data_IF_988370378283
#
_entry.id   IF_988370378283
#
_cell.length_a   1.000
_cell.length_b   1.000
_cell.length_c   1.000
_cell.angle_alpha   90.00
_cell.angle_beta   90.00
_cell.angle_gamma   90.00
#
_symmetry.space_group_name_H-M   'P 1'
#
loop_
_entity.id
_entity.type
_entity.pdbx_description
1 polymer ?
#
# COMPACT_ATOMS: atom_id res chain seq x y z
N UNK A 1 10.74 20.79 6.85
CA UNK A 1 10.57 19.84 8.13
C UNK A 1 11.19 18.69 7.71
N UNK A 2 12.16 17.73 8.43
CA UNK A 2 12.05 16.35 7.74
C UNK A 2 11.14 15.18 7.88
N UNK A 3 11.53 14.50 7.05
CA UNK A 3 10.52 13.82 6.83
C UNK A 3 11.54 12.31 6.21
N UNK A 4 11.16 11.23 6.65
CA UNK A 4 11.87 9.69 6.68
C UNK A 4 10.55 8.66 5.49
N UNK A 5 11.26 8.59 4.88
CA UNK A 5 10.29 7.32 3.71
C UNK A 5 11.07 6.36 4.15
N UNK A 6 10.95 5.24 4.80
CA UNK A 6 11.64 3.81 4.58
C UNK A 6 10.89 3.19 3.59
N UNK A 7 12.27 1.85 3.34
CA UNK A 7 11.33 0.84 2.51
C UNK A 7 11.56 1.59 0.91
N UNK A 8 12.37 2.70 0.66
CA UNK A 8 12.40 3.41 -0.61
C UNK A 8 12.71 3.33 -1.79
N UNK A 9 13.65 1.70 -1.52
CA UNK A 9 13.26 1.23 -3.30
C UNK A 9 12.14 0.68 -3.40
N UNK A 10 11.29 -0.03 -2.63
CA UNK A 10 9.93 -0.44 -3.07
C UNK A 10 8.96 0.16 -3.76
N UNK A 11 8.32 -0.29 -4.68
CA UNK A 11 7.19 0.44 -5.12
C UNK A 11 6.65 1.44 -4.65
N UNK A 12 5.70 0.96 -3.09
CA UNK A 12 5.30 2.21 -2.56
C UNK A 12 6.27 3.33 -2.00
N UNK A 13 7.50 3.07 -1.47
CA UNK A 13 8.33 4.04 -0.91
C UNK A 13 8.36 4.77 -2.06
N UNK A 14 8.96 4.40 -3.53
CA UNK A 14 9.50 5.72 -4.45
C UNK A 14 7.96 5.99 -4.98
N UNK A 15 6.86 5.60 -4.43
CA UNK A 15 5.54 6.29 -4.98
C UNK A 15 5.62 7.70 -4.04
N UNK A 16 5.06 7.38 -2.61
CA UNK A 16 5.30 8.19 -1.54
C UNK A 16 6.22 9.46 -2.07
N UNK A 17 8.05 8.80 -2.24
CA UNK A 17 8.77 9.83 -2.62
C UNK A 17 8.77 10.94 -3.88
N UNK A 18 7.95 10.07 -5.00
CA UNK A 18 7.19 10.81 -6.07
C UNK A 18 6.44 12.04 -6.03
N UNK A 19 5.34 11.76 -5.08
CA UNK A 19 4.41 12.71 -4.61
C UNK A 19 5.18 13.88 -3.41
N UNK A 20 5.86 13.26 -2.38
CA UNK A 20 6.49 14.39 -2.57
C UNK A 20 6.93 15.52 -3.25
N UNK A 21 7.87 15.09 -4.14
CA UNK A 21 8.39 15.77 -5.03
C UNK A 21 7.55 16.62 -5.94
N UNK A 22 6.46 16.29 -6.12
CA UNK A 22 5.37 17.60 -6.58
C UNK A 22 4.49 18.60 -5.88
N UNK A 23 4.96 18.07 -4.66
CA UNK A 23 4.87 19.41 -3.60
C UNK A 23 5.83 20.57 -3.87
N UNK A 24 5.57 21.46 -3.36
CA UNK A 24 6.25 22.76 -3.80
C UNK A 24 6.73 23.00 -2.10
N UNK A 25 7.34 21.95 -1.07
CA UNK A 25 7.99 22.46 -0.21
C UNK A 25 8.93 21.89 0.17
N UNK A 26 9.76 22.85 0.79
CA UNK A 26 11.33 23.10 1.47
C UNK A 26 11.26 21.64 2.30
N UNK A 27 10.80 20.64 2.47
CA UNK A 27 10.91 19.55 2.82
C UNK A 27 12.30 18.73 2.84
N UNK A 28 13.49 18.68 3.74
CA UNK A 28 14.13 17.78 3.64
C UNK A 28 13.60 15.93 3.32
N UNK A 29 13.74 15.57 2.61
CA UNK A 29 13.53 14.21 2.25
C UNK A 29 14.50 13.40 2.94
N UNK A 30 14.42 12.32 3.62
CA UNK A 30 15.33 11.06 3.97
C UNK A 30 15.04 10.09 3.58
N UNK A 31 15.52 9.25 3.53
CA UNK A 31 15.30 8.08 2.62
C UNK A 31 16.22 6.72 3.29
N UNK A 32 15.56 5.54 3.75
CA UNK A 32 15.92 4.68 4.14
C UNK A 32 15.89 3.24 3.23
N UNK A 33 16.69 2.47 3.35
CA UNK A 33 16.30 1.19 2.52
C UNK A 33 17.79 0.30 2.42
N UNK A 34 17.61 -0.81 3.26
CA UNK A 34 18.63 -1.89 3.36
C UNK A 34 19.64 -1.99 1.85
N UNK A 35 19.12 -1.89 0.76
CA UNK A 35 20.11 -1.73 -0.16
C UNK A 35 20.56 -0.79 -0.99
N UNK A 36 21.67 -0.52 -1.19
CA UNK A 36 22.25 0.75 -1.38
C UNK A 36 22.24 1.31 -3.40
N UNK A 37 21.75 0.57 -3.65
CA UNK A 37 21.07 0.10 -5.36
C UNK A 37 19.64 0.26 -5.04
N UNK A 38 18.89 0.73 -4.10
CA UNK A 38 17.28 0.93 -4.09
C UNK A 38 17.43 2.43 -4.56
N UNK A 39 16.76 2.66 -6.38
CA UNK A 39 16.84 3.83 -6.61
C UNK A 39 15.97 4.86 -5.81
N UNK A 40 14.92 4.34 -5.10
CA UNK A 40 14.37 5.09 -4.04
C UNK A 40 15.52 6.15 -3.16
N UNK A 41 16.87 5.77 -3.05
CA UNK A 41 17.26 6.68 -2.41
C UNK A 41 18.07 8.00 -2.82
N UNK A 42 18.19 7.77 -4.40
CA UNK A 42 18.15 9.53 -4.90
C UNK A 42 17.15 9.69 -5.30
N UNK A 43 15.71 9.94 -4.90
CA UNK A 43 14.98 10.70 -5.13
C UNK A 43 14.37 11.38 -3.46
N UNK A 44 15.62 11.32 -2.67
CA UNK A 44 15.79 12.26 -1.33
C UNK A 44 16.69 12.89 -1.29
N UNK A 45 17.20 14.01 -0.14
CA UNK A 45 18.20 14.66 0.03
C UNK A 45 19.06 13.79 0.64
N UNK A 46 19.07 13.27 1.88
CA UNK A 46 19.61 12.31 2.47
C UNK A 46 19.17 10.92 2.47
N UNK A 47 20.18 9.98 2.78
CA UNK A 47 19.96 8.50 2.51
C UNK A 47 20.81 7.37 3.41
N UNK A 48 20.14 6.77 3.92
CA UNK A 48 20.47 5.62 5.50
C UNK A 48 20.50 4.35 4.83
N UNK A 49 21.60 3.72 4.79
CA UNK A 49 21.26 1.74 4.84
C UNK A 49 21.13 1.49 6.38
N UNK A 50 19.51 0.49 6.35
CA UNK A 50 19.42 0.19 7.30
C UNK A 50 19.12 -1.46 7.14
N UNK A 51 19.37 -2.29 8.41
CA UNK A 51 18.92 -3.52 8.42
C UNK A 51 17.44 -3.97 7.93
N UNK A 52 17.25 -5.12 7.26
CA UNK A 52 16.03 -5.98 6.85
C UNK A 52 14.90 -5.65 8.15
N UNK A 53 14.19 -5.57 7.91
CA UNK A 53 12.53 -5.00 8.18
C UNK A 53 12.35 -6.36 9.41
N UNK A 54 12.56 -7.40 9.52
CA UNK A 54 12.79 -8.33 10.43
C UNK A 54 14.25 -8.61 11.24
N UNK A 55 15.09 -7.87 11.24
CA UNK A 55 16.53 -8.06 11.71
C UNK A 55 15.93 -7.05 13.11
N UNK A 56 16.85 -7.85 14.19
CA UNK A 56 16.35 -7.26 15.37
C UNK A 56 17.00 -6.34 15.68
N UNK A 57 17.57 -5.74 14.94
CA UNK A 57 19.03 -4.23 14.54
C UNK A 57 18.08 -3.22 13.55
N UNK A 58 16.81 -3.75 13.31
CA UNK A 58 16.28 -2.68 12.42
C UNK A 58 15.43 -1.59 13.14
N UNK A 59 14.45 -1.72 13.88
CA UNK A 59 13.74 -0.77 14.98
C UNK A 59 14.66 0.55 15.65
N UNK A 60 16.19 -0.88 16.33
CA UNK A 60 17.47 0.54 16.51
C UNK A 60 17.81 1.88 15.66
N UNK A 61 17.64 0.96 14.55
CA UNK A 61 18.92 1.78 13.43
C UNK A 61 17.75 3.01 13.06
N UNK A 62 16.59 2.89 12.87
CA UNK A 62 15.14 3.68 12.57
C UNK A 62 15.11 4.62 13.78
N UNK A 63 15.28 3.97 15.31
CA UNK A 63 15.05 5.04 16.11
C UNK A 63 16.44 6.43 16.01
N UNK A 64 17.78 5.59 15.67
CA UNK A 64 18.87 6.28 15.62
C UNK A 64 18.77 7.51 14.58
N UNK A 65 17.78 7.15 13.19
CA UNK A 65 17.64 8.37 12.32
C UNK A 65 16.75 9.36 12.76
N UNK A 66 15.69 8.98 13.19
CA UNK A 66 14.47 9.93 13.97
C UNK A 66 15.24 10.61 14.75
N UNK A 67 16.11 10.32 15.68
CA UNK A 67 17.10 11.10 16.44
C UNK A 67 17.38 11.96 15.50
N UNK A 68 18.46 11.55 15.20
CA UNK A 68 19.87 12.10 14.81
C UNK A 68 19.19 13.60 13.55
N UNK A 69 18.56 13.12 12.81
CA UNK A 69 17.55 14.01 11.88
C UNK A 69 16.32 14.83 12.68
N UNK A 70 16.16 14.24 13.67
CA UNK A 70 14.79 15.42 13.87
C UNK A 70 13.66 15.30 12.85
N UNK A 71 13.61 13.99 12.86
CA UNK A 71 12.15 13.31 11.79
C UNK A 71 10.77 14.36 12.14
N UNK A 72 9.60 14.92 11.60
CA UNK A 72 8.80 15.45 12.10
C UNK A 72 7.67 14.43 11.55
N UNK A 73 7.75 13.45 10.59
CA UNK A 73 7.05 12.20 10.22
C UNK A 73 7.67 10.68 9.20
N UNK A 74 7.56 9.74 9.27
CA UNK A 74 7.85 9.08 9.04
C UNK A 74 6.61 8.09 7.88
N UNK A 75 6.77 8.11 6.80
CA UNK A 75 6.31 7.33 5.73
C UNK A 75 6.77 6.26 5.51
N UNK A 76 6.04 4.98 5.65
CA UNK A 76 6.10 3.68 5.18
C UNK A 76 6.32 2.45 4.55
N UNK A 77 6.78 2.50 3.43
CA UNK A 77 7.02 2.06 2.10
C UNK A 77 7.27 0.57 1.76
N UNK A 78 7.03 -0.60 2.84
CA UNK A 78 6.70 -1.58 2.20
C UNK A 78 5.87 -2.32 3.74
N UNK A 79 4.99 -3.34 2.72
CA UNK A 79 4.06 -4.50 3.91
C UNK A 79 4.84 -4.89 5.15
N UNK A 80 6.09 -5.20 4.73
CA UNK A 80 6.74 -5.88 5.92
C UNK A 80 7.31 -5.20 7.10
N UNK A 81 7.05 -3.87 6.95
CA UNK A 81 7.44 -2.34 8.19
C UNK A 81 6.31 -2.31 8.68
N UNK A 82 4.97 -2.48 7.97
CA UNK A 82 3.67 -2.21 8.63
C UNK A 82 3.25 -2.44 9.81
N UNK A 83 3.75 -4.20 10.61
CA UNK A 83 3.26 -4.77 11.79
C UNK A 83 4.40 -4.12 12.74
N UNK A 84 5.50 -4.20 12.40
CA UNK A 84 6.50 -3.47 13.42
C UNK A 84 6.44 -2.12 14.10
N UNK A 85 6.37 -1.15 12.97
CA UNK A 85 5.33 0.36 13.28
C UNK A 85 4.37 0.17 14.13
N UNK A 86 3.54 -0.42 13.45
CA UNK A 86 2.15 -0.39 13.88
C UNK A 86 2.04 -1.01 15.79
N UNK A 87 2.88 -1.51 16.00
CA UNK A 87 3.78 -1.77 17.05
C UNK A 87 4.36 -1.12 18.58
N UNK A 88 5.58 -0.28 17.51
CA UNK A 88 6.09 0.35 18.04
C UNK A 88 5.83 2.37 17.73
N UNK A 89 4.54 2.70 17.29
CA UNK A 89 4.18 3.83 16.72
C UNK A 89 4.05 4.77 18.37
N UNK A 90 3.10 4.07 19.36
CA UNK A 90 2.78 5.62 20.36
C UNK A 90 4.31 5.35 20.95
N UNK A 91 5.08 4.75 21.38
CA UNK A 91 6.30 4.94 21.89
C UNK A 91 7.11 5.98 21.51
N UNK A 92 7.44 5.43 19.90
CA UNK A 92 8.16 6.33 19.19
C UNK A 92 7.61 8.05 18.84
N UNK A 93 6.25 8.28 18.85
CA UNK A 93 5.64 9.26 18.81
C UNK A 93 5.72 10.14 20.04
N UNK A 94 5.52 9.70 21.00
CA UNK A 94 5.94 9.83 22.35
C UNK A 94 7.47 10.23 22.73
N UNK A 95 8.26 9.62 22.24
CA UNK A 95 10.28 9.47 22.56
C UNK A 95 10.46 10.89 22.02
N UNK A 96 10.18 10.79 20.68
CA UNK A 96 10.26 12.30 19.51
C UNK A 96 10.01 12.73 19.16
N UNK A 97 8.93 13.04 19.53
CA UNK A 97 7.72 14.22 18.84
C UNK A 97 7.36 14.28 17.20
N UNK A 98 7.70 12.75 17.08
CA UNK A 98 7.57 12.70 15.69
C UNK A 98 5.93 12.16 15.01
N UNK A 99 5.78 11.55 13.77
CA UNK A 99 4.55 10.97 13.63
C UNK A 99 4.71 10.21 12.52
N UNK A 100 4.08 8.62 12.78
CA UNK A 100 4.04 7.52 12.41
C UNK A 100 3.01 7.80 11.32
N UNK A 101 2.77 7.15 10.26
CA UNK A 101 1.99 7.14 9.22
C UNK A 101 1.48 5.90 9.02
N UNK A 102 0.74 4.96 9.98
CA UNK A 102 0.70 3.65 10.16
C UNK A 102 -0.59 3.94 11.04
N UNK A 103 -1.46 2.42 10.29
CA UNK A 103 -2.68 2.22 11.24
C UNK A 103 -2.45 0.94 12.39
N UNK A 104 -3.12 1.34 13.01
CA UNK A 104 -3.35 0.45 14.70
C UNK A 104 -2.77 -0.74 14.32
N UNK A 105 -2.56 -1.59 15.23
CA UNK A 105 -1.92 -2.90 14.84
C UNK A 105 -3.28 -4.13 14.82
N UNK A 106 -4.21 -3.72 15.38
CA UNK A 106 -5.59 -4.56 14.90
C UNK A 106 -5.90 -4.17 13.10
N UNK A 107 -5.97 -2.84 12.65
CA UNK A 107 -6.18 -2.71 11.24
C UNK A 107 -5.43 -3.44 10.60
N UNK A 108 -4.02 -3.17 10.97
CA UNK A 108 -2.71 -3.76 9.98
C UNK A 108 -2.67 -5.04 9.69
N UNK A 109 -3.42 -6.13 11.15
CA UNK A 109 -3.65 -7.33 10.86
C UNK A 109 -4.78 -7.61 10.02
N UNK A 110 -6.13 -6.92 9.79
CA UNK A 110 -7.31 -6.97 9.39
C UNK A 110 -7.05 -7.06 7.87
N UNK A 111 -5.78 -6.10 7.44
CA UNK A 111 -5.73 -5.81 6.18
C UNK A 111 -4.34 -6.81 5.31
N UNK A 112 -3.83 -7.04 6.43
CA UNK A 112 -2.87 -7.94 5.82
C UNK A 112 -3.11 -9.13 5.71
N UNK A 113 -3.94 -10.10 6.67
CA UNK A 113 -4.67 -11.18 6.35
C UNK A 113 -5.95 -11.08 5.44
N UNK A 114 -6.01 -11.99 4.46
CA UNK A 114 -7.56 -12.15 3.81
C UNK A 114 -7.98 -12.78 4.36
N UNK A 115 -8.22 -13.75 5.27
CA UNK A 115 -9.57 -14.18 5.60
C UNK A 115 -9.84 -13.23 7.13
N UNK A 116 -9.40 -12.58 7.63
CA UNK A 116 -9.03 -11.15 8.64
C UNK A 116 -10.43 -10.32 7.89
N UNK A 117 -9.80 -9.86 6.89
CA UNK A 117 -10.29 -8.99 5.63
C UNK A 117 -11.63 -9.59 5.39
N UNK A 118 -11.45 -10.78 4.69
CA UNK A 118 -13.22 -11.43 4.81
C UNK A 118 -14.35 -11.59 5.61
N UNK A 119 -13.72 -11.94 6.60
CA UNK A 119 -14.77 -12.18 8.22
C UNK A 119 -15.04 -10.20 8.52
N UNK A 120 -14.31 -9.34 8.27
CA UNK A 120 -14.37 -7.91 8.33
C UNK A 120 -15.65 -7.76 7.59
N UNK A 121 -15.70 -7.43 6.39
CA UNK A 121 -16.53 -7.26 5.45
C UNK A 121 -17.72 -8.03 5.76
N UNK A 122 -17.83 -9.40 5.82
CA UNK A 122 -18.67 -10.24 6.31
C UNK A 122 -19.57 -9.87 7.53
N UNK A 123 -19.08 -9.44 8.71
CA UNK A 123 -19.44 -9.27 10.02
C UNK A 123 -20.02 -7.91 9.93
N UNK A 124 -20.03 -7.13 8.94
CA UNK A 124 -20.41 -5.90 8.73
C UNK A 124 -21.57 -5.49 7.73
N UNK A 125 -21.85 -6.57 7.02
CA UNK A 125 -22.74 -7.14 5.58
C UNK A 125 -22.25 -5.94 4.45
N UNK A 126 -20.81 -6.00 4.29
CA UNK A 126 -20.20 -5.54 3.53
C UNK A 126 -20.78 -6.65 2.01
N UNK A 127 -20.42 -6.24 0.39
CA UNK A 127 -19.98 -7.24 -0.32
C UNK A 127 -18.58 -7.49 0.17
N UNK A 128 -18.54 -9.17 -0.02
CA UNK A 128 -16.83 -9.34 0.00
C UNK A 128 -17.15 -10.66 -1.07
N UNK A 129 -15.66 -11.74 -1.37
CA UNK A 129 -15.65 -12.68 -2.12
C UNK A 129 -16.71 -13.74 -1.12
N UNK A 130 -17.10 -15.13 -1.42
CA UNK A 130 -17.41 -16.03 0.04
C UNK A 130 -15.93 -16.68 0.00
N UNK A 131 -15.37 -16.72 1.41
CA UNK A 131 -13.89 -17.30 1.25
C UNK A 131 -14.04 -18.62 2.80
N UNK A 132 -13.55 -19.47 2.88
CA UNK A 132 -13.00 -20.24 3.83
C UNK A 132 -11.78 -20.98 3.73
N UNK A 133 -11.17 -20.92 5.12
CA UNK A 133 -9.42 -21.37 5.38
C UNK A 133 -9.84 -22.88 4.76
N UNK A 134 -8.14 -22.93 4.50
CA UNK A 134 -8.41 -24.34 3.91
C UNK A 134 -8.51 -25.87 4.75
N UNK A 135 -8.61 -25.14 6.30
CA UNK A 135 -8.62 -26.07 7.21
C UNK A 135 -10.23 -25.93 7.85
N UNK A 136 -11.13 -25.28 7.33
CA UNK A 136 -12.18 -25.53 7.31
C UNK A 136 -13.03 -26.25 5.76
N UNK A 137 -12.55 -27.56 6.13
CA UNK A 137 -13.24 -28.33 4.76
C UNK A 137 -14.91 -28.60 4.24
N UNK A 138 -15.74 -27.76 5.78
CA UNK A 138 -17.43 -28.20 5.60
C UNK A 138 -17.40 -26.25 4.31
N UNK A 139 -16.99 -25.13 5.19
CA UNK A 139 -16.99 -24.10 4.11
C UNK A 139 -15.94 -23.94 2.70
N UNK A 140 -15.09 -24.71 2.67
CA UNK A 140 -14.82 -25.04 1.50
C UNK A 140 -15.75 -25.83 0.23
N UNK A 141 -16.29 -27.00 0.63
CA UNK A 141 -17.51 -27.63 0.13
C UNK A 141 -18.51 -26.80 -0.30
N UNK A 142 -18.63 -25.96 1.31
CA UNK A 142 -19.97 -24.79 0.86
C UNK A 142 -20.05 -24.32 -0.68
N UNK A 143 -18.58 -22.91 -0.72
CA UNK A 143 -18.19 -22.76 -1.87
C UNK A 143 -18.49 -22.99 -2.81
N UNK A 144 -18.00 -24.21 -2.83
CA UNK A 144 -18.02 -25.16 -4.39
C UNK A 144 -18.94 -25.65 -4.49
N UNK A 145 -19.77 -25.72 -4.04
CA UNK A 145 -21.19 -26.02 -3.88
C UNK A 145 -22.29 -25.25 -4.33
N UNK A 146 -22.50 -23.60 -3.98
CA UNK A 146 -22.85 -22.36 -4.09
C UNK A 146 -22.54 -21.86 -5.09
N UNK A 147 -20.65 -21.94 -5.81
CA UNK A 147 -20.32 -20.88 -6.56
C UNK A 147 -19.78 -21.64 -7.89
N UNK A 148 -19.08 -23.40 -7.79
CA UNK A 148 -18.73 -24.08 -8.44
C UNK A 148 -17.07 -23.43 -8.70
N UNK A 149 -16.60 -24.07 -9.41
CA UNK A 149 -14.89 -23.69 -10.27
C UNK A 149 -15.52 -22.96 -10.93
N UNK A 150 -14.09 -21.91 -11.52
CA UNK A 150 -13.09 -22.56 -10.65
C UNK A 150 -12.61 -21.18 -9.37
N UNK A 151 -12.08 -21.85 -8.35
CA UNK A 151 -11.84 -20.83 -6.82
C UNK A 151 -10.45 -20.87 -7.50
N UNK A 152 -9.99 -19.19 -6.26
CA UNK A 152 -8.91 -18.97 -6.28
C UNK A 152 -8.46 -19.33 -4.69
N UNK A 153 -7.07 -19.94 -4.69
CA UNK A 153 -6.43 -20.26 -3.55
C UNK A 153 -5.40 -19.39 -3.30
N UNK A 154 -4.97 -19.06 -2.07
CA UNK A 154 -3.90 -18.19 -2.10
C UNK A 154 -3.54 -18.03 -0.48
N UNK A 155 -2.43 -17.93 0.06
CA UNK A 155 -1.74 -17.67 1.14
C UNK A 155 -3.14 -16.38 1.79
N UNK A 156 -3.01 -17.02 3.41
CA UNK A 156 -3.76 -15.59 4.33
C UNK A 156 -3.58 -14.73 4.21
N UNK A 157 -1.90 -14.51 4.31
CA UNK A 157 -0.56 -13.72 4.23
C UNK A 157 -0.06 -12.84 3.20
N UNK A 158 0.82 -11.94 3.00
CA UNK A 158 1.27 -11.55 1.70
C UNK A 158 0.88 -11.09 0.38
N UNK A 159 1.87 -10.66 -0.30
CA UNK A 159 1.66 -9.66 -1.47
C UNK A 159 1.57 -10.19 -2.79
N UNK A 160 1.59 -9.60 -4.13
CA UNK A 160 2.00 -9.45 -4.94
C UNK A 160 1.78 -10.92 -5.84
N UNK A 161 0.54 -11.42 -5.32
CA UNK A 161 -0.13 -12.72 -5.92
C UNK A 161 0.54 -14.06 -5.70
N UNK A 162 1.77 -13.70 -4.62
CA UNK A 162 2.80 -15.32 -4.69
C UNK A 162 1.67 -16.10 -3.68
N UNK A 163 2.09 -17.88 -4.39
CA UNK A 163 0.97 -18.31 -4.11
C UNK A 163 -0.07 -18.50 -4.25
N UNK A 164 -0.82 -17.86 -5.14
CA UNK A 164 -1.85 -17.40 -5.91
C UNK A 164 -1.67 -18.48 -6.74
N UNK A 165 -3.20 -19.71 -7.04
CA UNK A 165 -3.80 -20.27 -7.87
C UNK A 165 -4.71 -20.29 -8.26
N UNK A 166 -5.53 -20.86 -9.06
CA UNK A 166 -6.70 -20.56 -9.32
C UNK A 166 -7.06 -22.26 -9.85
N UNK A 167 -8.03 -23.14 -9.24
CA UNK A 167 -8.13 -24.54 -9.14
C UNK A 167 -9.66 -24.28 -9.76
N UNK A 168 -9.69 -25.41 -10.51
CA UNK A 168 -10.52 -25.37 -11.67
C UNK A 168 -11.09 -26.80 -12.13
N UNK A 169 -10.98 -27.50 -10.96
CA UNK A 169 -11.84 -28.68 -10.73
C UNK A 169 -11.74 -29.32 -9.40
N UNK A 170 -12.17 -30.33 -8.48
CA UNK A 170 -12.48 -30.78 -7.49
C UNK A 170 -10.76 -31.71 -7.39
N UNK A 171 -10.51 -32.65 -8.92
CA UNK A 171 -9.15 -32.95 -7.70
C UNK A 171 -8.21 -32.32 -7.40
N UNK A 172 -7.84 -31.36 -8.35
CA UNK A 172 -7.09 -30.25 -8.08
C UNK A 172 -7.00 -29.15 -6.82
N UNK A 173 -8.08 -29.42 -6.40
CA UNK A 173 -8.54 -28.87 -5.21
C UNK A 173 -8.37 -30.08 -3.86
N UNK A 174 -8.49 -31.25 -4.30
CA UNK A 174 -8.16 -32.27 -3.19
C UNK A 174 -6.46 -32.20 -2.97
N UNK A 175 -5.77 -32.08 -4.07
CA UNK A 175 -4.54 -32.40 -3.99
C UNK A 175 -3.94 -31.32 -3.59
N UNK A 176 -4.66 -30.31 -3.44
CA UNK A 176 -3.35 -29.05 -2.67
C UNK A 176 -4.25 -28.63 -1.15
N UNK A 177 -5.64 -29.19 -1.31
CA UNK A 177 -6.05 -29.68 0.62
C UNK A 177 -5.56 -30.57 1.12
N UNK A 178 -4.81 -31.51 0.32
CA UNK A 178 -4.14 -32.56 1.29
C UNK A 178 -2.73 -32.34 2.08
N UNK A 179 -1.85 -31.26 1.79
CA UNK A 179 -0.81 -30.40 2.40
C UNK A 179 -1.52 -29.39 3.14
N UNK A 180 -0.79 -29.36 4.39
CA UNK A 180 -0.98 -28.63 5.28
C UNK A 180 -0.45 -27.19 5.11
N UNK A 181 -1.34 -26.24 5.15
CA UNK A 181 -1.09 -25.10 4.77
C UNK A 181 -1.85 -23.77 5.38
N UNK A 182 -1.76 -22.89 5.29
CA UNK A 182 -2.45 -21.72 6.20
C UNK A 182 -2.39 -20.71 4.69
N UNK A 183 -3.91 -21.54 3.93
CA UNK A 183 -4.34 -20.55 3.08
C UNK A 183 -5.38 -20.10 2.77
N UNK A 184 -6.61 -19.66 2.07
CA UNK A 184 -7.85 -19.24 1.95
C UNK A 184 -8.27 -19.65 0.63
N UNK A 185 -9.51 -20.78 0.55
CA UNK A 185 -10.42 -20.82 -0.64
C UNK A 185 -11.19 -19.73 -0.96
N UNK A 186 -11.24 -19.24 -2.01
CA UNK A 186 -12.18 -17.86 -2.06
C UNK A 186 -12.83 -18.07 -3.43
N UNK A 187 -13.75 -17.53 -3.78
CA UNK A 187 -14.83 -17.90 -5.43
C UNK A 187 -13.93 -16.68 -5.77
N UNK A 188 -14.33 -17.09 -7.25
CA UNK A 188 -13.42 -16.18 -8.53
C UNK A 188 -14.47 -15.45 -9.11
N UNK A 189 -13.67 -14.18 -8.65
CA UNK A 189 -14.86 -13.08 -9.25
C UNK A 189 -14.35 -12.85 -10.93
N UNK A 190 -15.71 -12.24 -11.68
CA UNK A 190 -15.25 -12.47 -12.75
C UNK A 190 -14.30 -10.82 -12.98
N UNK A 191 -13.88 -11.21 -14.61
CA UNK A 191 -13.07 -10.05 -14.65
C UNK A 191 -13.65 -9.25 -15.94
N UNK A 192 -14.76 -9.64 -16.34
CA UNK A 192 -15.55 -9.26 -17.56
C UNK A 192 -15.76 -7.21 -17.38
N UNK A 193 -16.03 -6.93 -15.90
CA UNK A 193 -15.86 -5.32 -15.96
C UNK A 193 -14.51 -4.77 -15.23
N UNK A 194 -13.50 -5.28 -15.51
CA UNK A 194 -11.70 -5.35 -14.94
C UNK A 194 -12.43 -5.30 -13.66
N UNK A 195 -10.93 -4.84 -13.31
CA UNK A 195 -10.25 -4.44 -11.82
C UNK A 195 -10.29 -3.23 -11.00
N UNK A 196 -10.81 -2.93 -10.12
CA UNK A 196 -10.82 -1.66 -9.18
C UNK A 196 -9.81 -1.29 -8.21
N UNK A 197 -9.16 -0.31 -8.05
CA UNK A 197 -8.37 0.14 -6.65
C UNK A 197 -9.14 1.31 -6.37
N UNK A 198 -9.57 1.67 -5.30
CA UNK A 198 -9.77 2.94 -4.47
C UNK A 198 -8.72 3.27 -3.72
N UNK A 199 -7.95 4.10 -3.60
CA UNK A 199 -7.11 5.17 -2.71
C UNK A 199 -8.17 5.98 -1.20
N UNK A 200 -7.94 5.88 -0.23
CA UNK A 200 -8.59 6.98 0.52
C UNK A 200 -7.77 7.09 1.43
N UNK A 201 -8.05 8.50 2.12
CA UNK A 201 -7.47 9.46 3.45
C UNK A 201 -8.53 9.25 4.12
N UNK A 202 -8.12 8.44 5.34
CA UNK A 202 -9.30 8.50 6.56
C UNK A 202 -8.61 8.96 7.56
N UNK A 203 -9.99 9.91 9.18
CA UNK A 203 -9.05 10.50 9.69
C UNK A 203 -10.22 10.77 10.55
N UNK A 204 -10.46 10.99 12.06
CA UNK A 204 -11.59 10.94 12.49
C UNK A 204 -12.84 10.26 11.87
N UNK A 205 -12.41 8.87 11.98
CA UNK A 205 -13.80 7.84 11.69
C UNK A 205 -14.20 7.83 10.63
N UNK A 206 -14.00 9.24 9.71
CA UNK A 206 -14.26 9.74 8.38
C UNK A 206 -13.44 9.61 7.15
N UNK A 207 -13.75 9.02 6.15
CA UNK A 207 -13.20 8.77 4.46
C UNK A 207 -13.26 10.64 3.88
N UNK A 208 -12.35 11.57 4.49
CA UNK A 208 -12.03 12.28 4.08
C UNK A 208 -11.88 12.85 2.89
N UNK A 209 -11.01 11.78 2.06
CA UNK A 209 -10.89 11.99 0.61
C UNK A 209 -10.57 10.10 0.38
N UNK A 210 -11.21 10.12 -1.46
CA UNK A 210 -11.19 8.68 -2.17
C UNK A 210 -11.57 9.22 -3.79
N UNK A 211 -10.34 8.37 -4.34
CA UNK A 211 -9.97 8.28 -5.52
C UNK A 211 -10.04 6.85 -6.06
N UNK A 212 -11.23 6.39 -6.69
CA UNK A 212 -11.40 5.08 -7.37
C UNK A 212 -10.62 5.57 -8.76
N UNK A 213 -10.33 4.14 -9.71
CA UNK A 213 -9.53 3.53 -10.55
C UNK A 213 -10.24 2.72 -11.10
N UNK A 214 -10.11 2.26 -12.44
CA UNK A 214 -10.31 1.07 -12.68
C UNK A 214 -8.91 0.81 -13.48
N UNK A 215 -8.51 -0.63 -13.21
CA UNK A 215 -6.66 -0.49 -13.19
C UNK A 215 -6.64 -1.56 -14.11
N UNK A 216 -5.52 -1.47 -15.00
CA UNK A 216 -4.76 -2.64 -15.81
C UNK A 216 -3.71 -3.18 -14.89
N UNK A 217 -3.38 -4.32 -14.84
CA UNK A 217 -1.87 -4.89 -14.38
C UNK A 217 -0.86 -5.24 -15.39
N UNK A 218 -0.19 -5.26 -14.80
CA UNK A 218 1.39 -6.16 -15.83
C UNK A 218 2.36 -6.59 -14.50
N UNK A 219 2.34 -8.00 -14.68
CA UNK A 219 3.51 -8.14 -13.46
C UNK A 219 3.19 -8.22 -11.62
N UNK A 220 1.58 -8.48 -11.87
CA UNK A 220 0.99 -7.89 -10.76
C UNK A 220 0.90 -6.25 -10.19
N UNK A 221 1.37 -5.13 -10.90
CA UNK A 221 1.35 -4.01 -10.75
C UNK A 221 0.76 -3.45 -11.23
N UNK A 222 0.23 -2.32 -10.94
CA UNK A 222 -0.65 -1.46 -11.89
C UNK A 222 0.11 -0.65 -12.92
N UNK A 223 -0.15 -1.19 -13.97
CA UNK A 223 0.65 -0.24 -15.57
C UNK A 223 -0.10 0.69 -15.76
N UNK A 224 -2.01 1.08 -16.08
CA UNK A 224 -2.59 1.80 -16.49
C UNK A 224 -3.69 2.36 -15.57
N UNK A 225 -4.24 2.94 -15.28
CA UNK A 225 -5.57 3.44 -14.68
C UNK A 225 -6.34 4.47 -15.20
N UNK A 226 -7.46 4.08 -15.15
CA UNK A 226 -8.77 5.15 -15.92
C UNK A 226 -9.81 5.45 -14.53
N UNK A 227 -10.26 6.87 -14.88
CA UNK A 227 -11.15 7.64 -14.69
C UNK A 227 -11.72 8.17 -15.60
N UNK A 228 -13.20 7.74 -14.94
CA UNK A 228 -14.57 8.40 -15.44
C UNK A 228 -15.43 8.45 -14.70
N UNK A 229 -16.74 9.10 -14.99
CA UNK A 229 -17.67 9.09 -14.09
C UNK A 229 -18.65 7.98 -13.99
N UNK A 230 -18.21 6.51 -14.48
CA UNK A 230 -18.53 5.21 -14.15
C UNK A 230 -17.52 5.24 -12.47
N UNK A 231 -16.47 5.33 -12.77
CA UNK A 231 -15.61 4.55 -11.66
C UNK A 231 -16.16 5.52 -10.14
N UNK A 232 -16.42 6.71 -10.02
CA UNK A 232 -16.98 7.57 -8.69
C UNK A 232 -18.07 6.68 -8.45
N UNK A 233 -18.66 5.81 -9.24
CA UNK A 233 -20.65 5.30 -8.52
C UNK A 233 -20.09 4.55 -7.41
N UNK A 234 -18.70 4.19 -6.97
CA UNK A 234 -18.17 2.71 -6.06
C UNK A 234 -17.76 3.39 -5.05
N UNK A 235 -18.07 5.50 -5.05
CA UNK A 235 -17.15 6.16 -4.27
C UNK A 235 -17.64 5.61 -2.55
N UNK A 236 -19.22 5.97 -2.80
CA UNK A 236 -19.80 5.72 -1.47
C UNK A 236 -20.00 4.40 -0.42
N UNK A 237 -20.02 3.44 -1.44
CA UNK A 237 -19.87 2.12 -0.74
C UNK A 237 -18.13 2.29 -0.09
N UNK A 238 -17.36 2.33 -0.75
CA UNK A 238 -16.13 2.22 -0.36
C UNK A 238 -15.82 2.84 0.99
N UNK A 239 -16.04 4.26 0.79
CA UNK A 239 -16.39 5.03 1.80
C UNK A 239 -16.72 4.69 3.53
N UNK A 240 -18.03 3.93 3.40
CA UNK A 240 -18.57 3.30 4.57
C UNK A 240 -17.70 2.41 5.22
N UNK A 241 -17.15 1.10 3.73
CA UNK A 241 -16.01 0.51 4.39
C UNK A 241 -15.12 0.97 4.94
N UNK A 242 -14.36 2.07 4.65
CA UNK A 242 -13.37 2.78 5.46
C UNK A 242 -13.26 3.72 6.96
N UNK A 243 -14.77 3.96 6.82
CA UNK A 243 -15.36 4.89 8.18
C UNK A 243 -15.28 3.29 8.58
N UNK A 244 -16.09 2.29 8.98
CA UNK A 244 -16.46 1.14 9.47
C UNK A 244 -15.27 0.42 9.89
N UNK A 245 -13.80 0.41 8.79
CA UNK A 245 -12.99 -0.25 9.31
C UNK A 245 -12.14 0.70 10.51
N UNK A 246 -12.36 1.77 10.29
CA UNK A 246 -11.89 3.16 11.28
C UNK A 246 -10.71 2.91 11.36
N UNK A 247 -9.94 2.96 10.30
CA UNK A 247 -8.43 3.33 10.02
C UNK A 247 -8.10 4.72 10.20
N UNK A 248 -6.70 5.24 10.34
CA UNK A 248 -6.38 6.33 10.01
C UNK A 248 -5.17 6.54 9.55
N UNK A 249 -5.44 7.36 8.36
CA UNK A 249 -4.34 7.59 7.47
C UNK A 249 -4.96 6.81 6.15
N UNK A 250 -3.23 6.81 5.35
CA UNK A 250 -3.88 6.08 3.95
C UNK A 250 -4.59 4.69 4.10
N UNK A 251 -5.41 4.45 2.74
CA UNK A 251 -5.61 3.09 3.29
C UNK A 251 -6.32 2.82 1.27
N UNK A 252 -6.38 1.14 1.02
CA UNK A 252 -6.11 0.92 -0.51
C UNK A 252 -7.03 -0.24 -0.62
N UNK A 253 -8.25 -0.13 -1.32
CA UNK A 253 -9.52 -0.89 -1.21
C UNK A 253 -8.82 -1.82 -2.97
N UNK A 254 -8.84 -2.65 -2.57
CA UNK A 254 -8.71 -3.70 -4.41
C UNK A 254 -10.01 -4.46 -4.38
N UNK A 255 -10.96 -4.03 -5.75
CA UNK A 255 -11.95 -4.99 -5.65
C UNK A 255 -12.56 -5.36 -7.35
N UNK A 256 -13.66 -5.88 -7.44
CA UNK A 256 -13.69 -6.42 -8.63
C UNK A 256 -15.45 -6.25 -8.97
N UNK A 257 -16.61 -5.55 -9.83
CA UNK A 257 -17.69 -5.55 -10.26
C UNK A 257 -18.12 -6.97 -10.08
N UNK A 258 -19.25 -6.81 -9.05
CA UNK A 258 -20.65 -7.85 -8.85
C UNK A 258 -21.85 -7.91 -8.96
N UNK A 259 -22.95 -7.58 -9.64
CA UNK A 259 -24.15 -7.67 -9.66
C UNK A 259 -24.16 -6.07 -9.39
N UNK A 260 -23.74 -5.01 -10.24
CA UNK A 260 -23.27 -3.76 -10.08
C UNK A 260 -22.82 -2.90 -8.63
N UNK A 261 -22.24 -4.03 -8.09
CA UNK A 261 -21.47 -3.94 -5.93
C UNK A 261 -20.06 -4.19 -6.35
N UNK A 262 -19.71 -3.24 -5.91
CA UNK A 262 -17.94 -3.23 -5.68
C UNK A 262 -17.87 -4.66 -4.58
N UNK A 263 -17.45 -5.66 -4.96
CA UNK A 263 -16.74 -7.20 -4.20
C UNK A 263 -14.99 -6.93 -3.58
N UNK A 264 -14.72 -6.91 -2.57
CA UNK A 264 -13.79 -6.19 -2.20
C UNK A 264 -12.91 -7.60 -1.82
N UNK A 265 -11.67 -7.52 -2.26
CA UNK A 265 -10.99 -8.91 -2.07
C UNK A 265 -9.63 -9.06 -1.61
N UNK A 266 -9.35 -6.80 -1.35
CA UNK A 266 -8.20 -6.73 -0.71
C UNK A 266 -8.08 -5.61 0.05
N UNK A 267 -7.82 -5.31 0.73
CA UNK A 267 -7.80 -4.42 2.13
C UNK A 267 -5.98 -3.91 2.12
N UNK A 268 -5.62 -2.79 1.98
CA UNK A 268 -4.13 -2.48 1.92
C UNK A 268 -4.13 -0.90 3.25
N UNK A 269 -3.81 -1.30 4.74
CA UNK A 269 -3.81 -0.07 5.24
C UNK A 269 -2.09 0.71 5.10
N UNK A 270 -2.49 1.85 4.03
CA UNK A 270 -1.50 2.36 3.61
C UNK A 270 -1.30 2.67 2.16
N UNK A 271 -0.59 3.71 1.64
CA UNK A 271 -0.23 3.82 0.24
C UNK A 271 -0.32 2.52 -0.31
N UNK A 272 -0.49 3.27 -2.09
CA UNK A 272 -0.38 1.75 -2.77
C UNK A 272 0.32 2.27 -3.83
N UNK A 273 0.81 1.03 -4.71
CA UNK A 273 1.58 1.29 -6.16
C UNK A 273 0.70 1.87 -6.80
N UNK A 274 -0.33 3.12 -6.87
CA UNK A 274 -1.27 3.71 -7.53
C UNK A 274 -1.13 5.06 -6.84
N UNK A 275 -0.62 5.36 -5.49
CA UNK A 275 -0.86 6.54 -5.25
C UNK A 275 -0.37 7.62 -5.94
N UNK A 276 0.88 7.22 -6.53
CA UNK A 276 1.32 8.40 -7.61
C UNK A 276 0.81 8.89 -8.69
N UNK A 277 -0.31 7.72 -9.47
CA UNK A 277 -0.96 8.10 -10.01
C UNK A 277 -1.89 8.85 -10.29
N UNK A 278 -2.31 9.15 -8.96
CA UNK A 278 -3.98 9.18 -8.67
C UNK A 278 -3.29 11.17 -8.40
N UNK A 279 -1.85 11.49 -8.13
CA UNK A 279 -1.19 12.99 -8.50
C UNK A 279 -2.36 13.61 -9.57
N UNK A 280 -1.98 13.12 -11.12
CA UNK A 280 -2.15 13.57 -11.75
C UNK A 280 -3.68 13.60 -12.44
N UNK A 281 -4.63 12.89 -11.53
CA UNK A 281 -6.36 12.99 -11.75
C UNK A 281 -6.48 14.00 -10.37
N UNK A 282 -5.29 14.78 -9.81
CA UNK A 282 -5.50 15.93 -9.06
C UNK A 282 -5.41 15.64 -7.07
N UNK A 283 -5.53 14.56 -7.11
CA UNK A 283 -4.73 14.20 -5.66
C UNK A 283 -3.72 13.14 -4.86
N UNK A 284 -3.31 14.32 -4.20
CA UNK A 284 -1.84 14.01 -3.86
C UNK A 284 -2.21 13.74 -2.35
N UNK A 285 -2.36 12.16 -2.25
CA UNK A 285 -2.78 11.65 -0.69
C UNK A 285 -1.18 11.88 0.19
N UNK A 286 -0.25 11.89 -0.02
CA UNK A 286 1.01 12.25 0.49
C UNK A 286 0.66 13.68 1.18
N UNK A 287 1.01 14.72 0.66
CA UNK A 287 0.55 15.99 1.03
C UNK A 287 -0.64 16.04 1.55
N UNK A 288 -2.03 15.94 1.21
CA UNK A 288 -3.01 15.68 2.09
C UNK A 288 -2.73 15.18 3.28
N UNK A 289 -2.06 14.16 3.97
CA UNK A 289 -1.31 13.77 5.09
C UNK A 289 -0.42 14.55 5.73
N UNK A 290 -0.08 15.03 5.29
CA UNK A 290 1.41 15.79 5.64
C UNK A 290 0.63 17.41 5.92
N UNK A 291 -0.19 17.52 5.52
CA UNK A 291 -0.72 19.08 5.24
C UNK A 291 -2.02 19.43 6.72
N UNK A 292 -2.11 17.84 6.71
CA UNK A 292 -3.40 17.55 7.85
C UNK A 292 -2.64 17.99 9.02
N UNK A 293 -1.56 16.97 9.43
CA UNK A 293 -0.88 16.61 10.65
C UNK A 293 0.01 17.63 10.57
N UNK A 294 0.40 18.63 10.18
CA UNK A 294 1.70 20.09 10.18
C UNK A 294 1.06 21.30 10.27
N UNK A 295 0.30 21.31 8.96
CA UNK A 295 -0.59 23.18 8.23
C UNK A 295 -1.50 23.13 8.79
N UNK A 296 -1.97 21.91 9.38
CA UNK A 296 -3.95 22.01 10.45
C UNK A 296 -4.94 22.21 9.08
N UNK A 297 -4.11 21.71 7.89
CA UNK A 297 -5.19 22.06 6.49
C UNK A 297 -5.93 20.91 6.75
N UNK A 298 -7.09 21.14 6.55
CA UNK A 298 -8.95 20.30 6.21
C UNK A 298 -8.67 19.24 5.48
N UNK A 299 -8.47 18.16 5.40
CA UNK A 299 -8.80 16.61 4.00
C UNK A 299 -9.67 17.23 3.11
N UNK A 300 -10.41 17.67 2.00
CA UNK A 300 -11.62 17.87 1.37
C UNK A 300 -10.97 17.20 0.14
N UNK A 301 -12.28 16.22 -0.30
CA UNK A 301 -12.32 15.75 -1.96
C UNK A 301 -11.97 16.90 -2.57
N UNK A 302 -11.06 16.09 -3.45
CA UNK A 302 -10.87 17.11 -4.79
C UNK A 302 -11.41 17.44 -5.42
N UNK A 303 -11.61 18.11 -6.63
CA UNK A 303 -12.08 17.91 -7.70
C UNK A 303 -11.24 17.12 -8.53
N UNK A 304 -11.56 16.14 -9.36
CA UNK A 304 -10.83 15.04 -10.25
C UNK A 304 -11.07 14.96 -11.36
N UNK A 305 -9.71 14.82 -12.21
CA UNK A 305 -9.66 15.08 -13.41
C UNK A 305 -10.16 13.66 -13.73
N UNK A 306 -10.90 13.51 -15.33
CA UNK A 306 -10.84 12.49 -16.22
C UNK A 306 -9.72 12.16 -16.91
N UNK A 307 -9.86 10.38 -17.33
CA UNK A 307 -8.87 10.12 -18.55
C UNK A 307 -8.14 9.19 -18.05
N UNK A 308 -7.22 8.84 -18.69
CA UNK A 308 -6.15 7.63 -18.91
C UNK A 308 -4.85 7.86 -17.94
N UNK A 309 -3.90 7.34 -17.10
CA UNK A 309 -2.90 7.55 -16.80
C UNK A 309 -1.93 5.86 -16.89
N UNK A 310 -1.12 6.68 -17.41
CA UNK A 310 0.13 5.15 -18.16
C UNK A 310 1.66 5.76 -17.09
N UNK A 311 1.83 4.39 -16.68
CA UNK A 311 3.23 4.15 -15.98
C UNK A 311 4.16 4.06 -16.95
N UNK A 312 5.20 5.06 -16.69
CA UNK A 312 6.69 4.90 -17.70
C UNK A 312 7.20 4.44 -16.87
N UNK A 313 8.39 3.51 -17.35
CA UNK A 313 9.75 3.78 -16.67
C UNK A 313 10.87 5.31 -16.84
N UNK A 314 11.69 5.36 -15.58
CA UNK A 314 12.47 6.39 -15.69
C UNK A 314 13.89 5.37 -15.13
N UNK A 315 15.21 6.21 -15.27
CA UNK A 315 16.33 5.12 -15.10
C UNK A 315 17.13 6.39 -14.50
N UNK A 316 17.86 5.55 -13.63
CA UNK A 316 18.94 6.64 -12.12
C UNK A 316 20.19 6.62 -13.28
N UNK A 317 21.13 6.99 -13.26
CA UNK A 317 22.60 6.36 -12.95
C UNK A 317 23.25 7.19 -11.73
N UNK A 318 24.33 6.15 -11.51
CA UNK A 318 24.80 6.52 -9.89
C UNK A 318 26.57 6.01 -10.40
N UNK A 319 27.10 7.00 -9.92
CA UNK A 319 28.69 7.00 -9.96
C UNK A 319 29.22 5.76 -9.31
N UNK A 320 29.90 4.98 -9.79
CA UNK A 320 30.89 3.49 -9.14
C UNK A 320 31.52 4.32 -7.54
N UNK A 321 31.97 5.56 -7.62
CA UNK A 321 32.57 6.50 -6.53
C UNK A 321 31.38 6.70 -5.09
N UNK A 322 30.01 7.14 -5.89
CA UNK A 322 29.15 7.66 -4.96
C UNK A 322 28.53 6.48 -3.81
N UNK A 323 28.50 5.22 -5.13
CA UNK A 323 28.16 3.94 -4.71
C UNK A 323 28.94 3.36 -3.91
N UNK A 324 29.72 3.73 -3.99
CA UNK A 324 31.06 2.92 -3.35
C UNK A 324 31.06 3.74 -1.27
N UNK A 325 30.87 5.58 -1.75
CA UNK A 325 31.09 5.67 -0.44
C UNK A 325 29.94 5.29 0.13
N UNK A 326 28.72 5.70 -0.32
CA UNK A 326 27.39 4.88 0.16
C UNK A 326 27.49 4.20 0.77
N UNK A 327 28.08 2.92 -0.22
CA UNK A 327 28.40 1.53 0.90
C UNK A 327 29.22 1.30 2.03
N UNK A 328 30.29 2.57 1.73
CA UNK A 328 31.04 2.64 3.18
C UNK A 328 30.84 2.94 4.50
N UNK A 329 29.93 4.49 3.94
CA UNK A 329 29.23 5.21 5.29
C UNK A 329 28.20 4.71 5.94
N UNK A 330 27.02 3.86 4.95
CA UNK A 330 25.96 3.60 5.24
C UNK A 330 25.12 5.09 5.46
N UNK A 331 25.60 6.07 5.06
CA UNK A 331 24.94 7.24 5.12
C UNK A 331 25.33 8.12 3.79
N UNK A 332 24.38 8.68 2.91
CA UNK A 332 25.11 9.55 1.85
C UNK A 332 23.84 11.03 1.76
N UNK A 333 24.75 12.25 1.98
CA UNK A 333 23.88 13.24 1.59
C UNK A 333 23.92 13.81 0.08
N UNK A 334 22.97 13.57 -0.70
CA UNK A 334 22.67 13.87 -1.81
C UNK A 334 22.76 15.51 -2.34
N UNK A 335 23.89 15.81 -2.88
CA UNK A 335 24.02 17.01 -3.30
C UNK A 335 22.96 17.16 -4.63
N UNK A 336 22.00 18.39 -4.80
CA UNK A 336 21.07 18.68 -5.74
C UNK A 336 21.58 17.42 -7.37
N UNK A 337 21.36 16.27 -7.07
CA UNK A 337 21.23 15.34 -8.39
C UNK A 337 20.85 15.77 -9.13
N UNK A 338 21.72 16.02 -10.32
CA UNK A 338 21.36 16.21 -12.15
C UNK A 338 20.24 15.09 -12.38
N UNK A 339 19.49 14.83 -11.79
CA UNK A 339 18.26 14.26 -12.56
C UNK A 339 17.95 14.27 -14.24
N UNK A 340 18.49 12.83 -14.62
CA UNK A 340 18.30 13.14 -16.11
C UNK A 340 16.51 12.76 -16.11
N UNK A 341 15.74 13.56 -16.62
CA UNK A 341 14.25 13.19 -16.17
C UNK A 341 14.50 12.94 -18.28
N UNK A 342 14.29 11.70 -18.81
CA UNK A 342 13.87 11.51 -19.72
C UNK A 342 12.52 12.15 -20.72
N UNK A 343 12.03 12.71 -19.57
CA UNK A 343 10.91 13.50 -20.12
C UNK A 343 10.82 14.97 -19.84
N UNK A 344 10.49 15.68 -21.39
CA UNK A 344 10.89 16.98 -21.50
C UNK A 344 9.75 17.46 -20.76
#
# INVERSE_FOLDING_TARGET
MNILVTGAGALLGQGILRCLKLTNSNDNIITADPSPTSSGHWLGNKSYLIPLALSPDYMPAIEKIIKEENIAIVFIGTDVELPIFAKHKEELEKKYNTHIVVASSAIVDIANDKWLTAEFLRKNNFPYPHSALTSDRAGVQKIIVERGFPVIVKPVDGARSIGFEVIKDQERLEIFLATPNNFVVQERLSDNEGEYTSGCVVYDGECKAIVTLRRDLRDGNTFRTYRDKETSKYDETIRQIAGTLNIEGPCNFQFRIKNGQPVIFEINSRFSGTTPLRCFYGFNEVEAIRGYIFDKKEIVQPVLKEGVVMRVFSDIMITNEDLSTFKANGVFDHPASEQFNFIP
#
